data_IF_459589572901
#
_entry.id   IF_459589572901
#
_cell.length_a   1.000
_cell.length_b   1.000
_cell.length_c   1.000
_cell.angle_alpha   90.00
_cell.angle_beta   90.00
_cell.angle_gamma   90.00
#
_symmetry.space_group_name_H-M   'P 1'
#
loop_
_entity.id
_entity.type
_entity.pdbx_description
1 polymer ?
#
# COMPACT_ATOMS: atom_id res chain seq x y z
N UNK A 1 -26.38 84.84 13.03
CA UNK A 1 -24.78 84.47 12.45
C UNK A 1 -24.31 83.79 13.62
N UNK A 2 -24.13 82.80 13.96
CA UNK A 2 -23.47 82.04 14.82
C UNK A 2 -21.95 81.83 14.72
N UNK A 3 -21.12 82.53 15.55
CA UNK A 3 -19.69 82.89 16.09
C UNK A 3 -19.42 81.01 16.23
N UNK A 4 -18.34 80.92 15.58
CA UNK A 4 -17.50 79.53 15.83
C UNK A 4 -16.79 79.67 16.86
N UNK A 5 -16.77 79.31 17.73
CA UNK A 5 -15.56 79.95 19.00
C UNK A 5 -14.63 78.90 18.63
N UNK A 6 -13.55 79.25 18.14
CA UNK A 6 -12.28 78.20 17.52
C UNK A 6 -11.58 78.15 19.03
N UNK A 7 -11.74 77.06 20.06
CA UNK A 7 -11.18 76.88 21.28
C UNK A 7 -10.39 76.34 21.10
N UNK A 8 -8.65 76.92 20.95
CA UNK A 8 -7.62 76.51 20.98
C UNK A 8 -7.54 75.24 21.84
N UNK A 9 -7.08 74.47 21.87
CA UNK A 9 -6.41 73.27 22.83
C UNK A 9 -4.98 74.08 23.21
N UNK A 10 -5.05 74.05 24.29
CA UNK A 10 -3.37 74.35 25.25
C UNK A 10 -2.85 73.57 24.94
N UNK A 11 -1.12 73.67 24.42
CA UNK A 11 -0.23 72.78 24.45
C UNK A 11 -0.30 71.28 25.34
N UNK A 12 -0.24 72.05 26.80
CA UNK A 12 -0.42 71.20 28.17
C UNK A 12 -1.10 70.09 28.08
N UNK A 13 -3.11 70.49 27.40
CA UNK A 13 -3.88 69.44 27.11
C UNK A 13 -3.69 68.32 25.75
N UNK A 14 -2.42 69.12 25.29
CA UNK A 14 -1.91 68.09 24.50
C UNK A 14 -0.86 67.23 24.43
N UNK A 15 -0.50 67.96 25.65
CA UNK A 15 1.42 67.13 26.27
C UNK A 15 0.35 65.46 27.14
N UNK A 16 -0.64 65.87 27.94
CA UNK A 16 -1.08 65.38 28.79
C UNK A 16 -2.01 63.87 27.60
N UNK A 17 -2.34 64.25 26.49
CA UNK A 17 -3.25 63.57 26.01
C UNK A 17 -2.22 62.04 25.22
N UNK A 18 -0.82 62.51 24.80
CA UNK A 18 -0.05 62.18 24.11
C UNK A 18 0.64 60.95 24.86
N UNK A 19 0.68 61.60 26.98
CA UNK A 19 1.49 60.80 27.57
C UNK A 19 0.78 59.74 27.87
N UNK A 20 -0.89 60.18 27.59
CA UNK A 20 -2.01 58.75 28.37
C UNK A 20 -1.86 57.95 27.17
N UNK A 21 -2.01 58.25 25.60
CA UNK A 21 -1.61 57.23 24.19
C UNK A 21 -0.90 56.17 24.58
N UNK A 22 0.84 57.18 25.14
CA UNK A 22 1.61 56.09 25.33
C UNK A 22 1.87 55.08 26.31
N UNK A 23 0.67 55.87 27.65
CA UNK A 23 1.02 54.82 28.45
C UNK A 23 0.23 53.32 28.00
N UNK A 24 -1.15 53.70 27.58
CA UNK A 24 -1.77 52.93 26.63
C UNK A 24 -1.27 51.95 25.49
N UNK A 25 -0.82 52.86 25.04
CA UNK A 25 -0.14 51.68 23.92
C UNK A 25 1.17 50.44 24.25
N UNK A 26 1.46 51.46 25.47
CA UNK A 26 2.80 50.00 26.13
C UNK A 26 1.54 48.83 26.95
N UNK A 27 0.30 49.28 27.59
CA UNK A 27 0.27 47.76 28.23
C UNK A 27 -0.55 47.48 27.22
N UNK A 28 -1.18 47.87 26.35
CA UNK A 28 -1.60 46.96 25.06
C UNK A 28 -0.58 45.95 24.57
N UNK A 29 0.76 46.95 23.99
CA UNK A 29 1.63 45.45 23.09
C UNK A 29 1.96 44.50 24.32
N UNK A 30 1.95 45.36 25.58
CA UNK A 30 2.54 44.12 26.84
C UNK A 30 1.43 42.87 26.66
N UNK A 31 -0.08 43.30 26.88
CA UNK A 31 -0.62 42.38 26.73
C UNK A 31 -0.82 41.61 25.34
N UNK A 32 -0.85 42.09 24.72
CA UNK A 32 -0.50 41.47 23.00
C UNK A 32 0.87 40.22 23.02
N UNK A 33 1.88 40.66 23.54
CA UNK A 33 2.91 39.70 23.39
C UNK A 33 2.97 38.97 24.67
N UNK A 34 2.20 38.82 25.91
CA UNK A 34 2.00 38.12 26.76
C UNK A 34 1.47 37.23 26.75
N UNK A 35 0.29 36.86 25.75
CA UNK A 35 -0.39 36.05 25.00
C UNK A 35 0.12 35.19 24.38
N UNK A 36 1.27 35.38 23.50
CA UNK A 36 1.96 34.92 22.61
C UNK A 36 1.45 35.33 20.83
N UNK A 37 0.51 35.89 20.65
CA UNK A 37 -0.46 36.25 19.83
C UNK A 37 0.77 36.44 18.58
N UNK A 38 1.42 36.88 18.68
CA UNK A 38 2.06 37.48 17.46
C UNK A 38 3.57 36.39 16.84
N UNK A 39 3.99 35.27 17.97
CA UNK A 39 4.54 34.25 17.81
C UNK A 39 3.87 32.77 17.49
N UNK A 40 2.31 33.43 17.72
CA UNK A 40 1.69 31.90 17.52
C UNK A 40 1.15 32.36 15.64
N UNK A 41 0.74 34.00 15.36
CA UNK A 41 0.72 34.31 13.93
C UNK A 41 1.88 33.96 13.16
N UNK A 42 2.95 34.07 13.26
CA UNK A 42 4.45 33.43 12.89
C UNK A 42 4.49 31.93 12.36
N UNK A 43 4.02 31.59 13.92
CA UNK A 43 4.37 30.36 13.42
C UNK A 43 3.24 29.65 12.12
N UNK A 44 2.12 30.27 12.56
CA UNK A 44 1.21 29.89 11.58
C UNK A 44 1.05 29.92 9.91
N UNK A 45 1.92 31.47 9.84
CA UNK A 45 2.29 31.99 8.52
C UNK A 45 3.69 30.89 8.17
N UNK A 46 4.74 30.04 9.24
CA UNK A 46 5.15 29.30 8.67
C UNK A 46 4.95 28.21 7.91
N UNK A 47 3.86 27.72 8.86
CA UNK A 47 3.14 26.08 8.93
C UNK A 47 2.30 26.56 7.22
N UNK A 48 1.79 27.28 7.17
CA UNK A 48 1.27 27.49 5.47
C UNK A 48 2.19 28.00 4.70
N UNK A 49 3.14 28.33 4.46
CA UNK A 49 4.36 28.37 3.60
C UNK A 49 5.31 27.03 3.91
N UNK A 50 5.26 26.24 4.43
CA UNK A 50 5.72 24.97 4.21
C UNK A 50 4.69 23.88 3.77
N UNK A 51 3.45 24.01 3.94
CA UNK A 51 2.25 23.34 3.12
C UNK A 51 2.01 23.61 1.94
N UNK A 52 2.19 25.22 1.47
CA UNK A 52 2.48 25.41 -0.04
C UNK A 52 3.80 24.86 -0.42
N UNK A 53 4.97 25.22 0.15
CA UNK A 53 6.24 24.45 -0.51
C UNK A 53 5.51 23.14 -1.14
N UNK A 54 5.61 22.16 0.04
CA UNK A 54 5.45 20.56 0.19
C UNK A 54 3.87 20.37 -1.27
N UNK A 55 2.89 21.47 -1.35
CA UNK A 55 1.88 20.99 -2.16
C UNK A 55 2.68 21.35 -3.84
N UNK A 56 3.79 22.69 -3.74
CA UNK A 56 3.95 22.87 -4.70
C UNK A 56 4.86 21.83 -5.37
N UNK A 57 5.57 21.08 -4.54
CA UNK A 57 6.76 20.13 -5.07
C UNK A 57 6.15 18.77 -5.43
N UNK A 58 4.82 19.37 -5.14
CA UNK A 58 4.21 17.84 -5.19
C UNK A 58 3.20 18.05 -6.93
N UNK A 59 2.81 19.44 -7.10
CA UNK A 59 2.45 19.26 -8.11
C UNK A 59 3.64 19.33 -9.29
N UNK A 60 4.64 20.03 -8.80
CA UNK A 60 5.79 19.59 -10.06
C UNK A 60 6.12 18.02 -10.33
N UNK A 61 6.14 17.12 -9.26
CA UNK A 61 6.34 15.76 -9.61
C UNK A 61 5.17 15.42 -10.55
N UNK A 62 3.86 15.51 -10.05
CA UNK A 62 2.63 14.93 -11.27
C UNK A 62 3.07 15.85 -12.64
N UNK A 63 3.37 17.21 -12.66
CA UNK A 63 3.75 17.74 -13.88
C UNK A 63 4.68 17.04 -14.55
N UNK A 64 6.02 16.44 -13.83
CA UNK A 64 7.18 15.68 -14.71
C UNK A 64 6.34 14.13 -14.48
N UNK A 65 5.72 13.66 -13.99
CA UNK A 65 5.35 12.02 -14.79
C UNK A 65 4.95 12.59 -15.95
N UNK A 66 3.62 13.91 -15.73
CA UNK A 66 2.82 13.89 -17.25
C UNK A 66 3.66 14.27 -18.06
N UNK A 67 4.68 15.14 -18.21
CA UNK A 67 5.13 15.71 -19.50
C UNK A 67 6.41 14.34 -19.81
N UNK A 68 6.70 13.47 -19.19
CA UNK A 68 7.52 12.39 -19.17
C UNK A 68 6.35 11.09 -20.30
N UNK A 69 4.93 11.37 -19.99
CA UNK A 69 3.86 10.39 -20.61
C UNK A 69 4.00 11.17 -21.58
N UNK A 70 3.38 12.45 -21.87
CA UNK A 70 3.05 13.05 -23.12
C UNK A 70 4.19 13.59 -24.23
N UNK A 71 5.26 13.73 -23.86
CA UNK A 71 6.54 13.93 -24.82
C UNK A 71 6.99 12.50 -24.98
N UNK A 72 6.90 11.05 -24.22
CA UNK A 72 7.49 10.32 -24.60
C UNK A 72 6.79 9.39 -26.22
N UNK A 73 7.82 9.23 -26.88
CA UNK A 73 7.06 8.33 -28.03
C UNK A 73 6.52 6.86 -27.35
N UNK A 74 5.85 6.29 -28.01
CA UNK A 74 5.09 5.45 -27.81
C UNK A 74 6.09 4.00 -27.46
N UNK A 75 6.74 4.23 -28.75
CA UNK A 75 8.05 3.03 -28.95
C UNK A 75 9.26 3.11 -28.15
N UNK A 76 9.61 4.37 -27.19
CA UNK A 76 10.72 4.46 -26.58
C UNK A 76 10.38 5.12 -25.46
N UNK A 77 10.46 3.79 -23.91
CA UNK A 77 10.50 4.62 -22.65
C UNK A 77 12.01 4.73 -21.87
N UNK A 78 12.17 6.09 -21.59
CA UNK A 78 13.29 6.00 -21.08
C UNK A 78 12.93 5.79 -19.42
N UNK A 79 13.36 4.69 -18.86
CA UNK A 79 13.48 4.27 -17.14
C UNK A 79 14.70 4.48 -16.61
N UNK A 80 14.31 4.64 -15.37
CA UNK A 80 15.89 4.12 -14.66
C UNK A 80 16.00 2.87 -15.16
N UNK A 81 17.65 2.37 -14.59
CA UNK A 81 17.97 1.38 -15.06
C UNK A 81 18.03 -0.21 -13.99
N UNK A 82 17.81 0.77 -12.84
CA UNK A 82 17.56 0.20 -10.98
C UNK A 82 15.73 -0.46 -11.49
N UNK A 83 14.97 -0.11 -11.97
CA UNK A 83 13.37 0.21 -12.51
C UNK A 83 13.33 -0.71 -13.58
N UNK A 84 14.43 -0.83 -14.43
CA UNK A 84 14.26 -1.97 -15.81
C UNK A 84 14.52 -3.02 -15.37
N UNK A 85 15.60 -3.05 -14.81
CA UNK A 85 16.16 -4.34 -14.15
C UNK A 85 14.97 -5.39 -13.20
N UNK A 86 13.95 -4.39 -12.75
CA UNK A 86 13.06 -4.94 -11.73
C UNK A 86 11.90 -5.30 -12.57
N UNK A 87 11.08 -4.67 -13.01
CA UNK A 87 10.20 -4.86 -13.99
C UNK A 87 10.55 -5.75 -14.99
N UNK A 88 11.59 -6.14 -15.66
CA UNK A 88 12.55 -7.26 -16.56
C UNK A 88 12.12 -8.53 -15.57
N UNK A 89 12.65 -8.13 -14.39
CA UNK A 89 12.58 -9.55 -13.53
C UNK A 89 10.95 -9.74 -13.12
N UNK A 90 10.67 -8.77 -12.49
CA UNK A 90 8.96 -9.16 -12.52
C UNK A 90 8.40 -9.96 -14.04
N UNK A 91 8.46 -9.62 -14.87
CA UNK A 91 8.02 -9.83 -16.07
C UNK A 91 8.39 -11.75 -16.29
N UNK A 92 9.61 -12.34 -16.17
CA UNK A 92 10.27 -13.39 -16.55
C UNK A 92 9.54 -14.06 -15.51
N UNK A 93 9.08 -15.45 -15.97
CA UNK A 93 8.56 -16.64 -15.49
C UNK A 93 9.52 -17.15 -14.80
N UNK A 94 8.94 -17.56 -13.62
CA UNK A 94 9.79 -18.75 -12.98
C UNK A 94 8.86 -20.35 -12.73
N UNK A 95 8.97 -21.46 -13.78
CA UNK A 95 8.48 -22.59 -14.10
C UNK A 95 8.91 -23.57 -13.15
N UNK A 96 8.23 -24.60 -12.15
CA UNK A 96 8.82 -25.57 -11.37
C UNK A 96 7.88 -26.62 -11.66
N UNK A 97 8.07 -27.63 -12.75
CA UNK A 97 7.98 -28.48 -13.02
C UNK A 97 7.91 -29.82 -12.26
N UNK A 98 9.11 -29.33 -11.58
CA UNK A 98 9.63 -30.98 -10.82
C UNK A 98 8.94 -30.15 -9.48
N UNK A 99 7.78 -30.86 -8.80
CA UNK A 99 6.89 -30.45 -7.80
C UNK A 99 7.84 -30.94 -6.84
N UNK A 100 8.51 -31.81 -6.49
CA UNK A 100 9.41 -32.19 -5.44
C UNK A 100 10.44 -30.83 -4.84
N UNK A 101 10.99 -30.42 -6.08
CA UNK A 101 11.48 -28.76 -5.56
C UNK A 101 10.84 -28.01 -4.76
N UNK A 102 9.74 -27.64 -5.26
CA UNK A 102 8.88 -26.75 -4.10
C UNK A 102 7.64 -27.20 -2.97
N UNK A 103 7.65 -28.58 -3.21
CA UNK A 103 6.14 -29.24 -2.35
C UNK A 103 6.70 -29.92 -1.55
N UNK A 104 6.86 -29.86 -0.02
CA UNK A 104 7.56 -30.84 0.98
C UNK A 104 5.97 -31.59 0.87
N UNK A 105 6.10 -32.88 0.14
CA UNK A 105 5.13 -33.75 0.05
C UNK A 105 4.41 -34.50 1.46
N UNK A 106 3.67 -34.89 1.76
CA UNK A 106 3.24 -36.15 2.85
C UNK A 106 2.89 -37.11 2.38
N UNK A 107 3.38 -38.30 3.29
CA UNK A 107 3.40 -39.74 3.10
C UNK A 107 1.86 -40.11 2.79
N UNK A 108 1.04 -39.54 2.69
CA UNK A 108 -0.42 -40.00 2.62
C UNK A 108 -0.94 -39.69 0.67
N UNK A 109 -0.04 -39.39 0.69
CA UNK A 109 -0.24 -38.98 -1.25
C UNK A 109 0.68 -39.86 -2.36
N UNK A 110 -0.23 -40.18 -3.49
CA UNK A 110 -0.19 -41.30 -4.42
C UNK A 110 0.99 -40.54 -5.24
N UNK A 111 0.06 -39.91 -6.18
CA UNK A 111 0.24 -38.99 -7.35
C UNK A 111 0.12 -37.13 -6.68
N UNK A 112 1.30 -36.93 -7.57
CA UNK A 112 2.03 -35.31 -7.38
C UNK A 112 2.27 -35.06 -9.07
N UNK A 113 1.75 -34.53 -9.65
CA UNK A 113 1.78 -34.44 -11.20
C UNK A 113 1.37 -32.92 -11.17
N UNK A 114 2.19 -31.80 -11.99
CA UNK A 114 1.53 -30.60 -12.45
C UNK A 114 2.75 -29.68 -12.46
N UNK A 115 2.58 -28.27 -12.32
CA UNK A 115 3.26 -27.42 -12.24
C UNK A 115 2.87 -25.94 -11.81
N UNK A 116 4.00 -24.78 -10.42
CA UNK A 116 4.51 -24.33 -10.22
C UNK A 116 4.95 -23.10 -11.22
N UNK A 117 4.00 -22.10 -11.55
CA UNK A 117 4.02 -20.98 -12.34
C UNK A 117 4.51 -19.46 -11.34
N UNK A 118 5.37 -18.62 -11.05
CA UNK A 118 5.25 -17.47 -10.19
C UNK A 118 5.67 -16.29 -11.69
N UNK A 119 4.90 -15.12 -11.71
CA UNK A 119 5.56 -14.21 -12.19
C UNK A 119 5.60 -12.98 -10.97
N UNK A 120 6.57 -12.05 -11.05
CA UNK A 120 6.59 -11.36 -9.81
C UNK A 120 6.34 -11.93 -8.85
N UNK A 121 5.02 -11.13 -7.86
CA UNK A 121 3.87 -11.96 -6.95
C UNK A 121 3.44 -12.90 -7.47
N UNK A 122 3.06 -13.04 -8.69
CA UNK A 122 1.40 -13.66 -9.00
C UNK A 122 2.23 -15.44 -9.31
N UNK A 123 1.70 -16.16 -8.49
CA UNK A 123 1.88 -17.44 -8.45
C UNK A 123 0.52 -18.22 -8.58
N UNK A 124 0.96 -19.06 -10.01
CA UNK A 124 -0.27 -20.11 -10.32
C UNK A 124 0.51 -21.23 -10.05
N UNK A 125 -0.78 -22.32 -9.16
CA UNK A 125 -0.11 -23.37 -9.00
C UNK A 125 -1.22 -24.59 -9.44
N UNK A 126 -0.79 -25.27 -10.45
CA UNK A 126 -2.28 -26.31 -10.78
C UNK A 126 -1.01 -27.60 -10.46
N UNK A 127 -2.22 -28.62 -10.06
CA UNK A 127 -1.69 -30.19 -9.39
C UNK A 127 -2.80 -30.60 -9.71
N UNK A 128 -2.30 -32.15 -10.17
CA UNK A 128 -3.00 -33.18 -10.27
C UNK A 128 -2.56 -34.66 -9.08
N UNK A 129 -3.41 -34.45 -7.97
CA UNK A 129 -3.56 -35.27 -6.73
C UNK A 129 -4.55 -36.59 -7.02
N UNK A 130 -3.29 -37.47 -6.02
CA UNK A 130 -4.59 -39.18 -5.56
C UNK A 130 -3.84 -39.00 -4.23
N UNK A 131 -5.13 -39.39 -4.08
CA UNK A 131 -4.59 -39.97 -2.31
C UNK A 131 -4.93 -41.55 -2.22
N UNK A 132 -4.74 -42.43 -1.19
CA UNK A 132 -4.56 -43.25 -1.12
C UNK A 132 -6.16 -44.15 -0.32
N UNK A 133 -6.93 -45.08 -0.58
CA UNK A 133 -8.38 -45.73 -0.48
C UNK A 133 -8.33 -45.17 1.24
N UNK A 134 -7.67 -44.55 2.13
CA UNK A 134 -7.99 -44.31 3.18
C UNK A 134 -8.90 -43.03 3.83
N UNK A 135 -8.83 -42.33 2.69
CA UNK A 135 -9.09 -40.93 2.88
C UNK A 135 -10.68 -40.38 2.76
N UNK A 136 -11.26 -40.51 4.65
CA UNK A 136 -12.78 -40.03 4.64
C UNK A 136 -13.05 -38.50 3.48
N UNK A 137 -14.28 -39.07 3.09
CA UNK A 137 -14.92 -38.06 2.32
C UNK A 137 -15.26 -36.50 2.87
N UNK A 138 -14.83 -35.54 1.88
CA UNK A 138 -15.18 -34.64 2.80
C UNK A 138 -13.90 -33.86 4.08
N UNK A 139 -13.12 -34.64 4.39
CA UNK A 139 -12.23 -34.24 5.14
C UNK A 139 -11.04 -33.35 4.30
N UNK A 140 -10.62 -31.95 5.35
CA UNK A 140 -9.23 -31.30 4.64
C UNK A 140 -8.49 -32.57 4.80
N UNK A 141 -7.52 -32.35 3.92
CA UNK A 141 -6.27 -33.64 4.25
C UNK A 141 -5.29 -32.16 3.76
N UNK A 142 -4.01 -32.13 4.67
CA UNK A 142 -2.94 -31.55 4.06
C UNK A 142 -2.30 -32.59 3.15
N UNK A 143 -1.45 -31.73 2.18
CA UNK A 143 -0.91 -32.92 1.17
C UNK A 143 0.64 -32.76 1.18
N UNK A 144 0.70 -31.52 1.23
CA UNK A 144 1.99 -30.71 1.73
C UNK A 144 2.09 -29.44 2.22
N UNK A 145 3.43 -28.91 1.95
CA UNK A 145 4.21 -27.15 2.24
C UNK A 145 4.92 -27.02 1.02
N UNK A 146 4.81 -25.47 0.61
CA UNK A 146 5.78 -24.88 0.19
C UNK A 146 7.26 -24.95 0.77
N UNK A 147 7.91 -25.23 -0.14
CA UNK A 147 9.35 -24.48 0.53
C UNK A 147 10.17 -23.53 0.29
N UNK A 148 9.44 -22.74 -0.52
CA UNK A 148 9.57 -21.94 -0.65
C UNK A 148 8.76 -20.03 -0.32
N UNK A 149 9.45 -19.32 0.88
CA UNK A 149 8.42 -18.66 0.64
C UNK A 149 7.90 -17.31 0.10
N UNK A 150 8.74 -17.47 -1.42
CA UNK A 150 8.34 -16.54 -2.38
C UNK A 150 7.04 -16.89 -3.52
N UNK A 151 6.57 -18.25 -2.74
CA UNK A 151 5.52 -19.48 -2.92
C UNK A 151 4.52 -19.09 -2.29
N UNK A 152 4.56 -18.69 -1.32
CA UNK A 152 3.75 -18.74 -0.06
C UNK A 152 2.64 -17.02 -0.44
N UNK A 153 1.60 -17.80 -0.32
CA UNK A 153 0.44 -16.22 -0.34
C UNK A 153 0.05 -15.68 1.17
N UNK A 154 0.13 -14.15 0.76
CA UNK A 154 -0.41 -13.35 1.33
C UNK A 154 -1.27 -13.92 2.57
N UNK A 155 -2.83 -13.94 2.18
CA UNK A 155 -3.51 -14.73 2.90
C UNK A 155 -3.90 -16.10 2.45
N UNK A 156 -5.02 -16.80 3.36
CA UNK A 156 -5.56 -18.06 2.90
C UNK A 156 -6.20 -18.22 1.24
N UNK A 157 -5.83 -19.07 0.49
CA UNK A 157 -6.40 -18.88 -1.26
C UNK A 157 -6.98 -20.13 -1.07
N UNK A 158 -8.18 -19.86 -1.91
CA UNK A 158 -8.81 -21.16 -2.32
C UNK A 158 -9.11 -21.36 -3.89
N UNK A 159 -9.08 -22.70 -3.87
CA UNK A 159 -9.65 -22.87 -5.31
C UNK A 159 -10.38 -24.08 -5.41
N UNK A 160 -10.55 -24.31 -6.60
CA UNK A 160 -11.55 -25.85 -6.87
C UNK A 160 -10.91 -26.84 -7.95
N UNK A 161 -11.23 -28.07 -6.86
CA UNK A 161 -11.03 -29.47 -7.18
C UNK A 161 -11.69 -30.05 -8.57
N UNK A 162 -11.52 -29.78 -10.01
CA UNK A 162 -12.54 -30.38 -10.72
C UNK A 162 -12.10 -32.12 -10.60
N UNK A 163 -13.27 -32.92 -10.73
CA UNK A 163 -13.14 -34.19 -11.05
C UNK A 163 -14.41 -35.02 -11.80
N UNK A 164 -14.76 -34.85 -12.48
CA UNK A 164 -16.01 -35.11 -13.14
C UNK A 164 -17.41 -34.51 -12.72
N UNK A 165 -18.21 -35.38 -12.24
CA UNK A 165 -19.36 -34.97 -11.34
C UNK A 165 -19.25 -34.54 -9.22
N UNK A 166 -17.90 -35.17 -9.16
CA UNK A 166 -17.36 -35.34 -7.71
C UNK A 166 -16.56 -34.29 -7.39
N UNK A 167 -16.47 -33.13 -7.35
CA UNK A 167 -15.65 -32.03 -7.22
C UNK A 167 -15.43 -31.94 -5.68
N UNK A 168 -14.34 -30.97 -5.05
CA UNK A 168 -13.89 -30.68 -4.34
C UNK A 168 -13.42 -29.32 -3.96
N UNK A 169 -12.40 -28.89 -2.86
CA UNK A 169 -12.01 -27.71 -3.06
C UNK A 169 -10.16 -28.47 -2.11
N UNK A 170 -9.25 -27.47 -3.11
CA UNK A 170 -8.16 -27.23 -2.28
C UNK A 170 -8.16 -25.77 -1.87
N UNK A 171 -6.94 -25.97 -0.44
CA UNK A 171 -6.65 -24.11 0.16
C UNK A 171 -5.20 -24.55 0.38
N UNK A 172 -4.34 -23.31 -0.12
CA UNK A 172 -2.76 -22.97 -0.27
C UNK A 172 -3.38 -21.52 1.46
N UNK A 173 -2.89 -22.13 2.65
CA UNK A 173 -2.76 -21.00 3.37
C UNK A 173 -1.31 -20.10 3.28
N UNK A 174 -2.26 -19.18 4.38
CA UNK A 174 -0.91 -18.45 4.45
C UNK A 174 1.03 -18.90 4.77
N UNK A 175 0.85 -19.53 5.36
CA UNK A 175 2.25 -20.59 5.97
C UNK A 175 2.55 -21.63 4.99
N UNK A 176 2.12 -21.55 3.62
CA UNK A 176 2.27 -22.27 3.13
C UNK A 176 1.95 -24.01 2.67
N UNK A 177 1.06 -24.14 3.46
CA UNK A 177 0.56 -25.44 3.70
C UNK A 177 -0.65 -25.64 2.91
N UNK A 178 -0.61 -26.49 2.02
CA UNK A 178 -1.38 -27.48 1.27
C UNK A 178 -2.07 -28.02 1.51
N UNK A 179 -3.69 -27.99 1.51
CA UNK A 179 -4.75 -28.77 1.82
C UNK A 179 -5.89 -29.05 0.86
N UNK A 180 -6.54 -30.19 1.02
CA UNK A 180 -7.60 -30.77 -0.31
C UNK A 180 -8.24 -31.25 0.53
N UNK A 181 -9.96 -31.40 0.31
CA UNK A 181 -11.24 -32.16 0.72
C UNK A 181 -12.04 -32.51 -0.80
N UNK A 182 -12.31 -33.74 -0.79
CA UNK A 182 -13.06 -34.09 -1.63
C UNK A 182 -13.27 -35.51 -1.31
N UNK A 183 -14.52 -36.41 -2.25
CA UNK A 183 -15.39 -37.42 -1.84
C UNK A 183 -14.83 -38.84 -2.34
N UNK A 184 -14.16 -39.52 -1.68
CA UNK A 184 -13.32 -40.43 -1.09
C UNK A 184 -13.01 -41.51 -2.00
N UNK A 185 -11.54 -41.86 -1.81
CA UNK A 185 -10.84 -42.62 -2.30
C UNK A 185 -10.47 -42.93 -3.68
N UNK A 186 -9.45 -43.18 -3.95
CA UNK A 186 -8.43 -42.99 -5.17
C UNK A 186 -8.62 -42.14 -6.18
N UNK A 187 -9.21 -41.38 -6.14
CA UNK A 187 -10.08 -40.58 -6.91
C UNK A 187 -8.63 -39.52 -7.54
N UNK A 188 -8.17 -39.18 -8.64
CA UNK A 188 -7.37 -38.12 -9.13
C UNK A 188 -8.09 -36.34 -9.23
N UNK A 189 -7.74 -35.90 -8.59
CA UNK A 189 -8.39 -34.52 -8.64
C UNK A 189 -7.27 -33.47 -9.64
N UNK A 190 -7.83 -32.77 -9.98
CA UNK A 190 -7.22 -31.59 -11.12
C UNK A 190 -7.40 -30.08 -10.03
N UNK A 191 -6.67 -29.77 -9.46
CA UNK A 191 -6.54 -28.24 -8.48
C UNK A 191 -6.03 -27.16 -9.66
N UNK A 192 -6.12 -25.63 -10.12
CA UNK A 192 -5.58 -24.86 -10.36
C UNK A 192 -5.93 -23.30 -9.29
N UNK A 193 -4.98 -22.78 -9.02
CA UNK A 193 -4.63 -21.81 -8.16
C UNK A 193 -4.45 -20.42 -8.55
N UNK A 194 -4.79 -19.59 -8.80
CA UNK A 194 -3.80 -17.99 -8.76
C UNK A 194 -4.34 -17.31 -7.56
N UNK A 195 -2.50 -16.64 -7.25
CA UNK A 195 -3.31 -15.98 -5.94
C UNK A 195 -1.80 -14.87 -5.80
N UNK A 196 -1.97 -13.92 -4.91
CA UNK A 196 -0.51 -12.97 -4.41
C UNK A 196 0.50 -13.40 -3.84
N UNK A 197 1.47 -13.99 -3.82
CA UNK A 197 2.99 -14.29 -2.79
C UNK A 197 3.19 -13.05 -2.08
N UNK A 198 3.89 -13.22 -0.84
CA UNK A 198 4.55 -12.38 0.38
C UNK A 198 5.19 -11.57 -0.83
#
# INVERSE_FOLDING_TARGET
MKKSKNNGITLVALIVTIIILLILAGVAISALTQTGLFENAKQAKNAMENAQNAENETLIDYENKINTIVTGNREDITIDREEYETLKKNSEYENYENLEEVIELKNNIKILEGEVKRQGKIVNIHLFVQTPQTVQADVWTEIGTLKNDKLIPQIDEWGYLAQGTYGGNFVITKDGIIKFRGQSSNTRYIGNITYFSK
#
